data_IF_680367886601
#
_entry.id   IF_680367886601
#
_cell.length_a   1.000
_cell.length_b   1.000
_cell.length_c   1.000
_cell.angle_alpha   90.00
_cell.angle_beta   90.00
_cell.angle_gamma   90.00
#
_symmetry.space_group_name_H-M   'P 1'
#
loop_
_entity.id
_entity.type
_entity.pdbx_description
1 polymer ?
#
# COMPACT_ATOMS: atom_id res chain seq x y z
N UNK A 1 27.28 -3.40 5.27
CA UNK A 1 26.81 -4.53 4.27
C UNK A 1 25.84 -4.74 4.78
N UNK A 2 24.78 -5.79 3.85
CA UNK A 2 23.01 -6.00 4.10
C UNK A 2 23.13 -6.64 5.53
N UNK A 3 23.89 -7.69 5.78
CA UNK A 3 24.28 -8.38 7.01
C UNK A 3 24.32 -7.63 8.22
N UNK A 4 24.91 -6.50 8.41
CA UNK A 4 25.42 -5.66 9.37
C UNK A 4 23.78 -4.75 9.64
N UNK A 5 23.45 -4.41 8.93
CA UNK A 5 22.10 -3.74 8.88
C UNK A 5 20.75 -4.72 9.21
N UNK A 6 20.90 -6.19 8.82
CA UNK A 6 20.17 -7.45 8.80
C UNK A 6 20.05 -7.26 10.56
N UNK A 7 21.39 -7.67 10.93
CA UNK A 7 21.65 -8.06 12.09
C UNK A 7 21.69 -7.27 13.36
N UNK A 8 21.37 -5.92 13.37
CA UNK A 8 20.71 -4.78 13.89
C UNK A 8 19.63 -5.11 13.90
N UNK A 9 18.47 -5.32 12.73
CA UNK A 9 17.15 -5.12 12.79
C UNK A 9 16.14 -6.23 12.66
N UNK A 10 17.33 -7.44 13.72
CA UNK A 10 16.32 -8.37 13.61
C UNK A 10 15.22 -8.48 15.23
N UNK A 11 15.70 -8.02 16.00
CA UNK A 11 14.18 -7.63 16.48
C UNK A 11 13.30 -6.93 16.17
N UNK A 12 13.24 -5.91 15.44
CA UNK A 12 12.33 -5.16 14.26
C UNK A 12 11.73 -6.06 13.55
N UNK A 13 12.59 -6.58 12.55
CA UNK A 13 12.04 -7.90 11.84
C UNK A 13 11.08 -8.99 12.56
N UNK A 14 11.55 -9.48 13.88
CA UNK A 14 10.95 -10.56 14.43
C UNK A 14 9.16 -10.01 15.08
N UNK A 15 9.39 -8.78 15.29
CA UNK A 15 7.97 -8.04 16.27
C UNK A 15 7.11 -7.81 14.74
N UNK A 16 7.34 -8.02 13.51
CA UNK A 16 6.89 -7.99 12.12
C UNK A 16 5.44 -8.30 12.81
N UNK A 17 5.50 -9.53 12.41
CA UNK A 17 4.75 -10.86 12.87
C UNK A 17 3.79 -10.51 13.89
N UNK A 18 4.09 -10.23 15.16
CA UNK A 18 3.28 -10.12 16.26
C UNK A 18 2.31 -8.36 15.98
N UNK A 19 3.13 -7.77 15.04
CA UNK A 19 2.27 -6.30 14.97
C UNK A 19 1.19 -6.63 13.76
N UNK A 20 1.18 -7.57 13.21
CA UNK A 20 0.56 -7.65 11.76
C UNK A 20 -0.77 -8.59 12.40
N UNK A 21 -0.31 -9.72 13.33
CA UNK A 21 -1.48 -10.20 13.91
C UNK A 21 -2.25 -9.54 14.95
N UNK A 22 -2.05 -8.46 15.60
CA UNK A 22 -2.28 -7.72 16.14
C UNK A 22 -3.20 -6.40 15.74
N UNK A 23 -2.80 -6.15 14.53
CA UNK A 23 -3.65 -5.42 13.62
C UNK A 23 -4.77 -6.00 13.06
N UNK A 24 -5.05 -7.23 13.41
CA UNK A 24 -6.43 -7.65 13.28
C UNK A 24 -7.38 -7.53 14.21
N UNK A 25 -6.68 -7.41 15.57
CA UNK A 25 -8.05 -6.96 16.68
C UNK A 25 -8.74 -6.16 16.38
N UNK A 26 -8.24 -4.63 16.03
CA UNK A 26 -9.41 -3.85 15.89
C UNK A 26 -10.23 -3.61 14.57
N UNK A 27 -9.85 -4.68 13.59
CA UNK A 27 -10.54 -5.24 12.33
C UNK A 27 -11.76 -5.93 12.62
N UNK A 28 -11.17 -7.32 13.15
CA UNK A 28 -12.14 -8.14 14.24
C UNK A 28 -13.67 -7.47 14.49
N UNK A 29 -13.08 -6.31 15.71
CA UNK A 29 -13.99 -5.58 16.40
C UNK A 29 -14.93 -4.72 15.88
N UNK A 30 -14.47 -4.14 14.24
CA UNK A 30 -15.34 -3.82 13.48
C UNK A 30 -16.06 -4.21 12.86
N UNK A 31 -15.81 -5.79 12.33
CA UNK A 31 -16.03 -6.86 11.37
C UNK A 31 -17.73 -6.89 10.94
N UNK A 32 -19.30 -6.78 11.73
CA UNK A 32 -20.37 -5.78 11.31
C UNK A 32 -19.91 -4.36 10.61
N UNK A 33 -19.24 -3.22 10.77
CA UNK A 33 -19.31 -2.30 10.38
C UNK A 33 -18.68 -2.83 8.42
N UNK A 34 -17.61 -3.06 8.80
CA UNK A 34 -16.92 -3.53 7.18
C UNK A 34 -17.76 -4.23 6.54
N UNK A 35 -18.49 -5.55 6.78
CA UNK A 35 -19.55 -5.93 6.57
C UNK A 35 -20.40 -5.08 6.02
N UNK A 36 -20.82 -4.06 6.24
CA UNK A 36 -21.89 -3.94 5.61
C UNK A 36 -21.52 -2.69 4.95
N UNK A 37 -20.64 -2.19 4.93
CA UNK A 37 -19.81 -0.89 3.73
C UNK A 37 -18.58 -2.05 2.89
N UNK A 38 -19.01 -3.23 2.22
CA UNK A 38 -18.31 -4.48 1.90
C UNK A 38 -17.58 -3.71 0.19
N UNK A 39 -19.34 -3.15 -0.23
CA UNK A 39 -19.64 -2.77 -1.69
C UNK A 39 -17.97 -1.61 -1.53
N UNK A 40 -18.85 -0.65 -1.26
CA UNK A 40 -18.00 0.68 -0.87
C UNK A 40 -16.35 0.27 -0.40
N UNK A 41 -15.32 -0.36 0.25
CA UNK A 41 -14.58 -1.16 0.26
C UNK A 41 -14.23 -1.87 -1.08
N UNK A 42 -14.93 -2.90 -1.71
CA UNK A 42 -14.34 -3.12 -2.47
C UNK A 42 -14.10 -2.33 -3.93
N UNK A 43 -14.84 -1.72 -4.24
CA UNK A 43 -15.02 -0.55 -5.26
C UNK A 43 -13.94 0.61 -5.14
N UNK A 44 -13.88 0.79 -4.29
CA UNK A 44 -12.90 1.95 -3.42
C UNK A 44 -11.37 1.32 -3.61
N UNK A 45 -11.02 -0.19 -3.31
CA UNK A 45 -9.89 -0.79 -3.56
C UNK A 45 -9.09 -1.19 -4.96
N UNK A 46 -10.79 -1.85 -5.58
CA UNK A 46 -10.06 -2.00 -7.27
C UNK A 46 -9.83 -0.56 -7.92
N UNK A 47 -10.43 0.15 -7.44
CA UNK A 47 -10.41 1.50 -8.53
C UNK A 47 -9.51 2.23 -7.91
N UNK A 48 -9.00 2.46 -6.64
CA UNK A 48 -7.70 2.50 -6.33
C UNK A 48 -6.05 2.06 -6.73
N UNK A 49 -6.02 0.65 -6.43
CA UNK A 49 -5.48 -0.01 -6.89
C UNK A 49 -4.80 0.15 -8.34
N UNK A 50 -5.82 -0.34 -9.62
CA UNK A 50 -5.82 0.37 -10.53
C UNK A 50 -5.34 1.64 -10.86
N UNK A 51 -5.93 2.38 -10.42
CA UNK A 51 -5.26 3.99 -10.58
C UNK A 51 -4.01 4.23 -9.81
N UNK A 52 -3.25 3.82 -9.27
CA UNK A 52 -1.82 3.81 -8.59
C UNK A 52 -1.10 2.95 -9.55
N UNK A 53 -1.81 1.94 -10.54
CA UNK A 53 -0.45 0.86 -11.20
C UNK A 53 -0.51 1.90 -12.49
N UNK A 54 -1.95 2.11 -13.47
CA UNK A 54 -2.00 2.89 -13.85
C UNK A 54 -1.33 4.65 -14.21
N UNK A 55 -1.41 4.84 -13.17
CA UNK A 55 -0.82 6.18 -12.97
C UNK A 55 0.48 5.94 -13.18
N UNK A 56 1.16 5.03 -12.45
CA UNK A 56 2.57 5.00 -12.37
C UNK A 56 3.12 4.74 -13.81
N UNK A 57 2.41 3.65 -14.54
CA UNK A 57 2.72 3.21 -15.81
C UNK A 57 2.60 4.74 -16.24
N UNK A 58 1.43 4.95 -16.47
CA UNK A 58 1.56 6.39 -17.85
C UNK A 58 2.52 7.64 -17.34
N UNK A 59 3.16 7.77 -16.28
CA UNK A 59 4.29 8.95 -15.41
C UNK A 59 5.13 8.06 -16.33
N UNK A 60 6.00 6.96 -15.68
CA UNK A 60 7.00 6.23 -16.21
C UNK A 60 7.38 6.54 -17.99
N UNK A 61 5.85 6.16 -18.71
CA UNK A 61 6.31 6.14 -19.76
C UNK A 61 6.49 7.49 -20.46
N UNK A 62 5.51 8.70 -19.92
CA UNK A 62 5.50 10.04 -20.27
C UNK A 62 6.93 10.35 -20.27
N UNK A 63 7.53 9.90 -18.79
CA UNK A 63 9.19 10.67 -18.82
C UNK A 63 10.30 9.69 -19.38
N UNK A 64 9.94 8.57 -19.76
CA UNK A 64 10.37 7.40 -20.63
C UNK A 64 11.87 6.91 -19.46
N UNK A 65 11.23 6.46 -18.37
CA UNK A 65 12.02 5.83 -17.23
C UNK A 65 11.84 4.56 -17.78
N UNK A 66 13.47 4.11 -17.75
CA UNK A 66 13.91 2.46 -18.16
C UNK A 66 12.80 1.41 -17.34
N UNK A 67 12.91 0.70 -18.03
CA UNK A 67 11.72 -0.71 -17.90
C UNK A 67 11.83 -1.25 -16.64
N UNK A 68 13.17 -1.38 -16.49
CA UNK A 68 13.69 -2.12 -14.98
C UNK A 68 13.08 -1.50 -13.97
N UNK A 69 13.54 0.09 -14.25
CA UNK A 69 12.77 1.13 -12.88
C UNK A 69 11.17 0.91 -12.71
N UNK A 70 10.67 1.17 -14.34
CA UNK A 70 9.02 1.23 -13.86
C UNK A 70 8.84 -0.22 -13.13
N UNK A 71 9.04 -1.24 -13.90
CA UNK A 71 8.71 -2.22 -13.33
C UNK A 71 8.76 -2.50 -11.58
N UNK A 72 9.90 -2.03 -11.23
CA UNK A 72 10.35 -1.64 -9.64
C UNK A 72 9.38 -0.50 -9.11
N UNK A 73 8.34 0.52 -9.99
CA UNK A 73 7.43 1.12 -9.23
C UNK A 73 6.07 0.45 -9.08
N UNK A 74 5.90 -0.24 -10.45
CA UNK A 74 4.24 -0.83 -10.22
C UNK A 74 3.59 -1.19 -9.23
N UNK A 75 4.68 -1.88 -8.14
CA UNK A 75 4.17 -2.41 -7.30
C UNK A 75 3.89 -1.26 -6.05
N UNK A 76 4.81 -0.29 -5.88
CA UNK A 76 4.76 0.49 -5.27
C UNK A 76 3.80 1.13 -4.19
N UNK A 77 2.68 0.68 -3.96
CA UNK A 77 1.48 1.19 -3.45
C UNK A 77 1.41 -0.22 -2.30
N UNK A 78 2.02 -1.46 -2.68
CA UNK A 78 1.58 -2.19 -1.25
C UNK A 78 2.91 -2.12 -0.46
N UNK A 79 2.98 -2.96 0.70
CA UNK A 79 3.75 -2.80 1.60
C UNK A 79 5.43 -3.59 0.53
N UNK A 80 6.40 -3.09 1.35
CA UNK A 80 8.05 -3.49 1.05
C UNK A 80 8.35 -4.73 0.75
N UNK A 81 7.65 -5.99 1.62
CA UNK A 81 7.84 -7.34 1.26
C UNK A 81 7.22 -7.58 0.32
N UNK A 82 5.79 -7.39 0.27
CA UNK A 82 5.06 -7.59 -1.04
C UNK A 82 5.27 -7.06 -2.52
N UNK A 83 5.62 -6.02 -2.74
CA UNK A 83 6.25 -5.54 -3.41
C UNK A 83 7.04 -5.67 -3.83
N UNK A 84 8.39 -5.63 -3.26
CA UNK A 84 10.02 -6.64 -3.51
C UNK A 84 9.36 -7.83 -4.08
N UNK A 85 8.74 -8.92 -3.61
CA UNK A 85 8.26 -9.88 -4.13
C UNK A 85 7.62 -9.89 -5.57
N UNK A 86 6.76 -9.18 -6.21
CA UNK A 86 6.13 -8.27 -6.93
C UNK A 86 7.07 -8.26 -8.15
N UNK A 87 7.99 -7.17 -7.92
CA UNK A 87 9.48 -6.50 -8.61
C UNK A 87 9.97 -7.71 -9.23
N UNK A 88 10.17 -8.39 -8.46
CA UNK A 88 11.36 -9.91 -8.68
C UNK A 88 10.71 -10.39 -9.75
N UNK A 89 9.32 -11.05 -9.33
CA UNK A 89 8.60 -11.72 -10.66
C UNK A 89 8.27 -11.03 -11.65
N UNK A 90 8.42 -9.39 -12.10
CA UNK A 90 8.41 -9.06 -13.19
C UNK A 90 9.42 -8.46 -13.55
N UNK A 91 10.35 -8.82 -13.56
CA UNK A 91 12.15 -8.40 -13.23
C UNK A 91 12.36 -6.83 -13.37
N UNK A 92 11.85 -6.49 -12.20
CA UNK A 92 12.14 -5.00 -11.54
C UNK A 92 13.37 -5.24 -10.93
N UNK A 93 14.26 -4.11 -9.66
CA UNK A 93 14.46 -4.66 -8.55
C UNK A 93 14.18 -4.20 -7.11
N UNK A 94 14.07 -5.15 -6.40
CA UNK A 94 13.47 -5.57 -5.38
C UNK A 94 13.98 -4.20 -4.60
N UNK A 95 15.18 -4.00 -4.22
CA UNK A 95 16.19 -3.04 -3.37
C UNK A 95 15.50 -1.45 -3.85
N UNK A 96 15.39 -1.56 -5.08
CA UNK A 96 14.45 -0.04 -5.58
C UNK A 96 13.80 -0.18 -4.89
N UNK A 97 12.54 -1.12 -5.30
CA UNK A 97 11.01 -0.99 -5.16
C UNK A 97 10.76 -0.84 -3.55
N UNK A 98 11.38 -1.41 -2.49
CA UNK A 98 11.29 -1.23 -1.09
C UNK A 98 11.79 0.35 -0.60
N UNK A 99 12.71 1.13 -1.65
CA UNK A 99 12.90 2.31 -1.48
C UNK A 99 11.22 3.26 -1.93
N UNK A 100 11.22 3.07 -3.08
CA UNK A 100 10.01 3.47 -3.68
C UNK A 100 8.59 3.12 -2.84
N UNK A 101 8.58 2.28 -2.40
CA UNK A 101 7.82 2.37 -1.53
C UNK A 101 7.46 3.21 0.18
N UNK A 102 8.66 3.16 0.32
CA UNK A 102 8.63 3.90 2.00
C UNK A 102 8.69 4.86 1.35
N UNK A 103 9.10 5.80 0.26
CA UNK A 103 8.79 7.02 -0.01
C UNK A 103 7.79 7.95 -0.36
N UNK A 104 6.61 6.32 -0.64
CA UNK A 104 5.58 6.27 -1.17
C UNK A 104 4.29 6.34 0.23
N UNK A 105 4.70 5.48 1.12
CA UNK A 105 4.49 5.49 2.48
C UNK A 105 4.26 7.07 3.22
N UNK A 106 5.89 7.65 2.96
CA UNK A 106 5.81 8.54 3.58
C UNK A 106 5.27 9.94 2.91
N UNK A 107 5.30 10.04 1.64
CA UNK A 107 4.39 10.46 0.86
C UNK A 107 3.04 11.07 1.44
N UNK A 108 2.32 9.75 1.48
CA UNK A 108 0.77 9.85 1.81
C UNK A 108 0.55 10.21 3.22
N UNK A 109 1.41 9.67 4.73
CA UNK A 109 1.34 9.92 5.47
C UNK A 109 1.38 11.53 5.59
N UNK A 110 2.33 12.02 4.64
CA UNK A 110 2.89 13.38 5.50
C UNK A 110 1.43 14.79 4.91
N UNK A 111 1.65 14.05 3.64
CA UNK A 111 -0.02 14.67 2.71
C UNK A 111 -1.24 14.58 2.81
N UNK A 112 -1.22 13.41 2.56
CA UNK A 112 -2.99 12.58 2.53
C UNK A 112 -3.72 13.23 3.43
N UNK A 113 -3.74 13.67 4.62
CA UNK A 113 -4.41 13.82 5.90
C UNK A 113 -4.88 15.56 4.95
N UNK A 114 -3.97 15.98 4.25
CA UNK A 114 -4.16 17.33 3.57
C UNK A 114 -5.06 17.42 2.91
N UNK A 115 -4.71 16.32 2.05
CA UNK A 115 -5.46 16.20 0.69
C UNK A 115 -6.98 16.08 1.07
N UNK A 116 -7.37 14.79 1.76
CA UNK A 116 -8.70 14.58 2.79
C UNK A 116 -9.16 15.36 3.07
N UNK A 117 -8.44 16.49 3.96
CA UNK A 117 -8.92 17.63 4.33
C UNK A 117 -9.72 18.85 3.55
N UNK A 118 -8.88 19.16 2.24
CA UNK A 118 -9.16 19.86 1.02
C UNK A 118 -10.30 19.34 0.39
N UNK A 119 -10.49 17.82 0.27
CA UNK A 119 -11.64 17.44 -0.37
C UNK A 119 -12.75 17.16 0.22
N UNK A 120 -12.95 18.18 1.82
CA UNK A 120 -13.98 18.34 3.03
C UNK A 120 -14.10 16.67 3.48
N UNK A 121 -13.86 15.68 2.81
CA UNK A 121 -14.29 14.51 3.59
C UNK A 121 -14.10 14.30 5.08
N UNK A 122 -15.26 14.20 5.17
CA UNK A 122 -15.58 14.12 6.92
C UNK A 122 -15.95 12.56 7.41
N UNK A 123 -16.02 11.52 6.54
CA UNK A 123 -16.38 10.41 7.10
C UNK A 123 -14.93 9.59 7.07
N UNK A 124 -14.47 9.28 8.75
CA UNK A 124 -13.74 8.96 8.82
C UNK A 124 -12.94 7.14 8.58
N UNK A 125 -13.93 6.31 8.39
CA UNK A 125 -14.01 5.15 7.35
C UNK A 125 -13.65 5.25 5.94
N UNK A 126 -13.84 6.26 5.38
CA UNK A 126 -13.63 6.62 4.06
C UNK A 126 -12.14 6.99 3.95
N UNK A 127 -11.51 8.27 5.04
CA UNK A 127 -10.29 8.71 4.93
C UNK A 127 -9.43 8.03 5.58
N UNK A 128 -10.29 6.97 6.56
CA UNK A 128 -8.61 6.10 6.71
C UNK A 128 -8.50 5.14 5.38
N UNK A 129 -9.57 4.67 5.29
CA UNK A 129 -9.48 3.43 3.52
C UNK A 129 -8.66 4.00 3.18
N UNK A 130 -8.62 5.05 2.57
CA UNK A 130 -8.38 5.79 1.55
C UNK A 130 -6.90 6.46 1.74
N UNK A 131 -6.48 6.59 3.13
CA UNK A 131 -5.11 6.97 3.54
C UNK A 131 -4.11 5.60 3.72
N UNK A 132 -4.51 4.43 4.02
CA UNK A 132 -4.16 3.04 4.04
C UNK A 132 -3.61 2.23 2.74
N UNK A 133 -5.02 2.96 1.69
CA UNK A 133 -4.99 2.37 0.53
C UNK A 133 -3.47 3.22 -0.61
N UNK A 134 -3.53 4.38 0.01
CA UNK A 134 -2.45 5.28 -0.55
C UNK A 134 -1.35 5.06 -0.49
N UNK A 135 -0.98 4.78 1.36
CA UNK A 135 0.23 4.81 1.60
C UNK A 135 0.28 3.86 2.42
N UNK A 136 -0.23 2.56 2.64
CA UNK A 136 0.22 1.13 3.42
C UNK A 136 0.47 1.64 4.95
N UNK A 137 1.48 0.51 5.49
CA UNK A 137 1.60 0.85 7.09
C UNK A 137 2.10 1.99 7.52
N UNK A 138 2.81 2.74 6.67
CA UNK A 138 2.95 4.09 7.13
C UNK A 138 2.04 5.29 7.07
N UNK A 139 1.00 5.27 6.46
CA UNK A 139 -0.15 5.75 6.11
C UNK A 139 -1.78 5.29 7.50
N UNK A 140 -1.12 4.12 7.54
CA UNK A 140 -2.18 3.35 8.50
C UNK A 140 -1.26 3.64 10.08
N UNK A 141 -0.34 3.65 10.23
CA UNK A 141 0.26 4.67 11.56
C UNK A 141 -0.23 5.47 12.01
N UNK A 142 -0.41 6.56 10.78
CA UNK A 142 -0.75 8.05 10.41
C UNK A 142 -2.45 7.84 10.80
N UNK A 143 -2.95 7.50 10.07
CA UNK A 143 -4.42 7.19 10.88
C UNK A 143 -4.53 6.60 12.00
N UNK A 144 -4.22 5.60 12.46
CA UNK A 144 -4.26 4.97 13.90
C UNK A 144 -4.23 6.15 14.81
N UNK A 145 -2.92 6.83 14.60
CA UNK A 145 -2.58 8.18 15.51
C UNK A 145 -3.31 9.07 15.57
N UNK A 146 -4.31 9.09 14.79
CA UNK A 146 -5.31 10.22 14.33
C UNK A 146 -6.60 9.90 15.00
N UNK A 147 -6.92 9.10 14.58
CA UNK A 147 -8.47 8.74 15.15
C UNK A 147 -8.36 7.14 15.15
N UNK A 148 -9.44 6.22 16.19
CA UNK A 148 -9.56 4.88 15.81
C UNK A 148 -10.11 4.29 14.91
N UNK A 149 -11.01 4.93 14.27
CA UNK A 149 -12.08 4.44 12.98
C UNK A 149 -10.96 4.45 11.71
N UNK A 150 -10.55 5.27 11.73
CA UNK A 150 -9.62 5.67 10.71
C UNK A 150 -8.58 4.84 10.58
N UNK A 151 -8.00 4.21 11.28
CA UNK A 151 -6.47 3.55 11.54
C UNK A 151 -7.31 1.57 11.04
N UNK A 152 -8.45 1.46 11.86
CA UNK A 152 -8.89 0.14 11.82
C UNK A 152 -9.29 -0.04 9.99
N UNK A 153 -9.77 1.40 9.19
CA UNK A 153 -9.83 1.29 8.16
C UNK A 153 -8.66 1.31 7.22
N UNK A 154 -7.85 2.15 7.56
CA UNK A 154 -6.78 1.92 6.82
C UNK A 154 -5.82 0.64 6.80
N UNK A 155 -5.84 -0.12 8.58
CA UNK A 155 -5.13 -1.25 8.43
C UNK A 155 -5.73 -2.29 7.72
N UNK A 156 -7.42 -2.33 7.45
CA UNK A 156 -7.81 -2.96 6.42
C UNK A 156 -7.47 -2.97 5.04
N UNK A 157 -7.74 -1.51 4.32
CA UNK A 157 -6.46 -0.93 2.78
C UNK A 157 -5.77 -1.57 2.49
N UNK A 158 -4.63 -1.73 4.14
CA UNK A 158 -3.15 -2.38 3.89
C UNK A 158 -3.29 -3.57 3.50
N UNK A 159 -4.08 -4.32 4.46
CA UNK A 159 -4.37 -5.99 4.47
C UNK A 159 -4.65 -6.41 2.69
N UNK A 160 -5.87 -5.51 2.10
CA UNK A 160 -6.68 -6.51 1.42
C UNK A 160 -5.83 -5.39 -0.01
N UNK A 161 -4.81 -4.70 -0.14
CA UNK A 161 -4.22 -3.65 -1.00
C UNK A 161 -2.99 -4.58 -1.22
N UNK A 162 -2.18 -5.47 -0.24
CA UNK A 162 -1.60 -6.35 -0.91
C UNK A 162 -1.60 -7.17 -1.63
N UNK A 163 -3.04 -7.65 -1.34
CA UNK A 163 -3.56 -8.98 -2.43
C UNK A 163 -3.82 -9.07 -3.51
N UNK A 164 -5.01 -6.99 -3.75
CA UNK A 164 -4.91 -6.67 -4.56
C UNK A 164 -4.06 -6.07 -5.78
N UNK A 165 -2.77 -5.81 -5.15
CA UNK A 165 -1.61 -5.65 -6.00
C UNK A 165 -0.69 -6.57 -6.50
N UNK A 166 -0.64 -7.71 -5.49
CA UNK A 166 -0.05 -9.11 -5.43
C UNK A 166 -0.80 -9.58 -6.84
N UNK A 167 -1.96 -9.54 -7.22
CA UNK A 167 -2.89 -9.84 -8.30
C UNK A 167 -2.73 -9.29 -9.46
N UNK A 168 -3.69 -8.24 -9.50
CA UNK A 168 -3.64 -7.27 -10.44
C UNK A 168 -2.00 -6.63 -10.99
N UNK A 169 -0.92 -6.47 -10.17
CA UNK A 169 0.59 -6.10 -11.19
C UNK A 169 0.84 -7.10 -12.26
N UNK A 170 0.93 -8.75 -11.22
CA UNK A 170 1.36 -9.51 -12.37
C UNK A 170 0.37 -9.68 -13.59
N UNK A 171 -0.98 -10.23 -13.14
CA UNK A 171 -1.94 -9.87 -14.62
C UNK A 171 -2.02 -8.73 -15.49
N UNK A 172 -2.19 -7.73 -14.94
CA UNK A 172 -1.91 -6.43 -16.06
C UNK A 172 -0.08 -6.51 -17.01
N UNK A 173 0.63 -6.77 -16.02
CA UNK A 173 2.20 -6.83 -16.97
C UNK A 173 2.07 -7.86 -18.02
N UNK A 174 1.19 -9.08 -17.71
CA UNK A 174 0.47 -10.05 -18.58
C UNK A 174 -0.12 -9.40 -19.86
N UNK A 175 -0.93 -9.10 -19.45
CA UNK A 175 -2.27 -8.60 -20.65
C UNK A 175 -1.63 -7.39 -21.92
N UNK A 176 -0.75 -6.46 -20.86
CA UNK A 176 -0.45 -5.16 -21.32
C UNK A 176 0.96 -6.10 -22.75
N UNK A 177 1.43 -7.40 -22.65
CA UNK A 177 2.36 -7.58 -23.42
C UNK A 177 3.22 -6.92 -23.37
N UNK A 178 4.31 -6.49 -21.72
CA UNK A 178 5.54 -6.05 -22.09
C UNK A 178 6.46 -6.86 -22.59
N UNK A 179 6.67 -7.73 -23.73
CA UNK A 179 7.41 -8.43 -23.94
C UNK A 179 7.11 -8.45 -25.68
#
# INVERSE_FOLDING_TARGET
SYERYFDGAKFIHFMLGPATVALAIPIYKQFKVIQKEALSISISLIAGSLFAIISTFILCEIFKIDDQVLFSMLPRSATAPIAMGISDLIGGIPSLTAIITILTGIMGASFGTFALDYLKLKDMSARGFGLGLASHGIGTARAMSRNETAGVFAALALGLNGIATAILVPLLFKLFNFF
#
